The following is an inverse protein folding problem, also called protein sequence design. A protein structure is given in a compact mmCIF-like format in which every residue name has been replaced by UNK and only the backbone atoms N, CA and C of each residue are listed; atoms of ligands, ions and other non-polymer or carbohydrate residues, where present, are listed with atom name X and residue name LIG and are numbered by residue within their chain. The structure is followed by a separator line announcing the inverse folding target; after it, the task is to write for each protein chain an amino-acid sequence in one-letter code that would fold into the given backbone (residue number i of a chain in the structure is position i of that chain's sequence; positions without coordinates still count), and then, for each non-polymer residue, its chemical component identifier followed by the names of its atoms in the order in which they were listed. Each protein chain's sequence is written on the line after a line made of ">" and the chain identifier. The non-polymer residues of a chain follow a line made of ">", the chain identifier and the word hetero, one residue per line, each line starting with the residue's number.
data_IF_014228383304
#
_entry.id   IF_014228383304
#
_cell.length_a   1.000
_cell.length_b   1.000
_cell.length_c   1.000
_cell.angle_alpha   90.00
_cell.angle_beta   90.00
_cell.angle_gamma   90.00
#
_symmetry.space_group_name_H-M   'P 1'
#
loop_
_entity.id
_entity.type
_entity.pdbx_description
1 polymer ?
#
# COMPACT_ATOMS: atom_id res chain seq x y z
N UNK A 1 -51.80 -37.88 4.10
CA UNK A 1 -51.89 -36.91 3.62
C UNK A 1 -50.23 -36.72 2.51
N UNK A 2 -50.54 -36.98 1.21
CA UNK A 2 -49.49 -36.72 0.14
C UNK A 2 -49.46 -35.78 0.07
N UNK A 3 -48.08 -34.59 -0.18
CA UNK A 3 -47.83 -33.16 -0.46
C UNK A 3 -47.59 -33.45 -2.18
N UNK A 4 -48.75 -32.48 -2.58
CA UNK A 4 -48.44 -32.04 -4.46
C UNK A 4 -47.33 -31.45 -4.47
N UNK A 5 -46.60 -31.85 -5.27
CA UNK A 5 -45.23 -31.07 -5.45
C UNK A 5 -45.32 -29.83 -7.03
N UNK A 6 -45.02 -28.65 -6.04
CA UNK A 6 -45.47 -27.58 -6.93
C UNK A 6 -44.65 -27.28 -7.87
N UNK A 7 -45.42 -26.92 -9.17
CA UNK A 7 -44.86 -26.57 -10.16
C UNK A 7 -43.45 -25.54 -10.26
N UNK A 8 -42.02 -25.29 -10.78
CA UNK A 8 -41.85 -24.11 -10.84
C UNK A 8 -41.70 -23.53 -12.09
N UNK A 9 -42.42 -22.83 -12.13
CA UNK A 9 -42.72 -21.40 -13.54
C UNK A 9 -41.59 -21.25 -13.67
N UNK A 10 -41.29 -21.47 -15.23
CA UNK A 10 -39.48 -20.74 -15.54
C UNK A 10 -40.00 -19.74 -16.04
N UNK A 11 -39.75 -18.69 -15.15
CA UNK A 11 -39.84 -16.84 -15.55
C UNK A 11 -38.71 -16.71 -16.83
N UNK A 12 -39.05 -17.37 -18.10
CA UNK A 12 -38.55 -16.68 -19.17
C UNK A 12 -38.43 -14.72 -19.42
N UNK A 13 -37.10 -14.15 -18.51
CA UNK A 13 -36.67 -12.92 -19.16
C UNK A 13 -36.78 -13.04 -20.13
N UNK A 14 -37.47 -12.11 -20.88
CA UNK A 14 -36.98 -11.17 -22.51
C UNK A 14 -35.43 -10.49 -22.61
N UNK A 15 -34.78 -10.70 -23.43
CA UNK A 15 -33.28 -10.04 -23.18
C UNK A 15 -33.99 -8.83 -24.10
N UNK A 16 -33.13 -8.05 -23.86
CA UNK A 16 -33.34 -6.50 -25.25
C UNK A 16 -32.54 -7.21 -26.56
N UNK A 17 -33.25 -6.18 -27.52
CA UNK A 17 -32.22 -6.30 -28.38
C UNK A 17 -30.96 -5.31 -28.25
N UNK A 18 -29.74 -6.11 -28.42
CA UNK A 18 -28.25 -5.67 -28.19
C UNK A 18 -27.90 -4.14 -29.59
N UNK A 19 -28.26 -3.14 -29.31
CA UNK A 19 -28.26 -2.23 -29.72
C UNK A 19 -26.57 -2.23 -30.53
N UNK A 20 -26.16 -1.71 -31.50
CA UNK A 20 -24.88 -1.55 -32.33
C UNK A 20 -24.03 -0.79 -32.01
N UNK A 21 -22.75 -1.50 -31.33
CA UNK A 21 -21.68 -0.23 -30.52
C UNK A 21 -21.33 0.10 -31.79
N UNK A 22 -21.00 1.90 -31.13
CA UNK A 22 -20.90 3.17 -31.80
C UNK A 22 -19.56 3.17 -32.30
N UNK A 23 -19.28 3.41 -33.56
CA UNK A 23 -18.01 3.54 -34.24
C UNK A 23 -16.88 4.11 -33.24
N UNK A 24 -15.47 3.55 -32.89
CA UNK A 24 -14.87 4.08 -32.22
C UNK A 24 -13.99 5.18 -32.84
N UNK A 25 -13.96 6.75 -32.73
CA UNK A 25 -13.51 7.94 -32.92
C UNK A 25 -11.87 7.98 -32.69
N UNK A 26 -11.07 7.81 -33.62
CA UNK A 26 -9.74 7.81 -33.09
C UNK A 26 -9.27 9.13 -32.71
N UNK A 27 -8.76 9.21 -31.40
CA UNK A 27 -8.16 10.67 -30.76
C UNK A 27 -6.92 11.22 -31.85
N UNK A 28 -7.55 12.49 -32.06
CA UNK A 28 -6.40 13.05 -33.50
C UNK A 28 -5.46 13.87 -32.42
N UNK A 29 -4.90 13.69 -31.25
CA UNK A 29 -3.73 13.92 -30.28
C UNK A 29 -2.78 13.42 -30.98
N UNK A 30 -1.83 14.31 -31.36
CA UNK A 30 -0.49 14.04 -31.97
C UNK A 30 0.80 14.12 -30.64
N UNK A 31 1.24 13.17 -30.55
CA UNK A 31 2.26 12.74 -29.17
C UNK A 31 2.84 13.60 -29.40
N UNK A 32 2.89 14.25 -28.14
CA UNK A 32 4.21 15.35 -27.85
C UNK A 32 5.49 14.95 -27.94
N UNK A 33 6.45 15.09 -28.57
CA UNK A 33 7.30 14.91 -28.69
C UNK A 33 8.31 15.10 -27.47
N UNK A 34 8.89 14.40 -27.00
CA UNK A 34 9.66 13.32 -25.74
C UNK A 34 10.83 14.53 -26.16
N UNK A 35 11.24 15.56 -24.84
CA UNK A 35 12.27 16.25 -25.12
C UNK A 35 13.93 15.25 -24.67
N UNK A 36 15.00 15.66 -25.80
CA UNK A 36 16.33 14.49 -25.93
C UNK A 36 16.80 14.56 -24.13
N UNK A 37 16.47 13.59 -23.58
CA UNK A 37 17.48 13.10 -22.51
C UNK A 37 18.93 13.29 -22.45
N UNK A 38 19.98 14.18 -22.02
CA UNK A 38 21.45 14.89 -22.42
C UNK A 38 21.50 13.35 -20.61
N UNK A 39 22.53 12.49 -21.34
CA UNK A 39 23.30 11.06 -20.04
C UNK A 39 24.06 12.24 -18.94
N UNK A 40 23.12 12.03 -17.82
CA UNK A 40 23.58 12.35 -16.76
C UNK A 40 25.41 11.88 -16.95
N UNK A 41 26.93 13.23 -16.24
CA UNK A 41 27.68 12.40 -16.70
C UNK A 41 28.18 11.12 -15.42
N UNK A 42 28.85 9.91 -16.31
CA UNK A 42 28.44 8.75 -14.90
C UNK A 42 29.91 8.64 -14.21
N UNK A 43 29.81 9.62 -13.59
CA UNK A 43 31.27 9.78 -12.66
C UNK A 43 30.70 9.58 -11.35
N UNK A 44 29.51 9.73 -10.59
CA UNK A 44 29.05 8.97 -9.39
C UNK A 44 29.38 7.41 -9.05
N UNK A 45 30.24 7.28 -8.76
CA UNK A 45 30.11 5.14 -8.34
C UNK A 45 28.94 5.06 -7.95
N UNK A 46 28.53 4.16 -9.00
CA UNK A 46 27.16 3.55 -8.39
C UNK A 46 27.66 2.44 -7.19
N UNK A 47 27.48 2.54 -5.79
CA UNK A 47 27.54 1.84 -4.96
C UNK A 47 27.32 0.97 -5.04
N UNK A 48 27.32 -0.62 -4.90
CA UNK A 48 26.48 -1.52 -5.32
C UNK A 48 25.71 -1.67 -3.61
N UNK A 49 24.41 -1.88 -3.90
CA UNK A 49 23.79 -1.74 -3.04
C UNK A 49 23.54 -3.18 -2.74
N UNK A 50 23.64 -3.12 -0.98
CA UNK A 50 23.93 -4.41 -0.50
C UNK A 50 22.78 -5.22 -0.59
N UNK A 51 22.85 -6.52 -0.71
CA UNK A 51 21.70 -7.63 -1.56
C UNK A 51 20.80 -7.26 -0.01
N UNK A 52 19.49 -6.77 -0.56
CA UNK A 52 18.57 -6.48 0.08
C UNK A 52 18.05 -7.96 1.12
N UNK A 53 17.76 -8.24 2.21
CA UNK A 53 17.36 -8.65 3.48
C UNK A 53 16.20 -9.41 2.41
N UNK A 54 16.51 -10.62 2.42
CA UNK A 54 15.70 -11.85 2.20
C UNK A 54 14.35 -11.70 2.55
N UNK A 55 13.64 -11.05 2.12
CA UNK A 55 12.36 -10.71 2.71
C UNK A 55 10.95 -12.14 2.41
N UNK A 56 10.91 -12.54 2.79
CA UNK A 56 9.90 -13.85 2.56
C UNK A 56 8.01 -13.34 2.02
N UNK A 57 7.49 -13.51 1.35
CA UNK A 57 6.80 -13.24 0.65
C UNK A 57 5.21 -13.29 1.70
N UNK A 58 5.03 -12.56 2.45
CA UNK A 58 3.90 -13.03 3.26
C UNK A 58 2.19 -12.76 2.87
N UNK A 59 2.20 -14.16 2.30
CA UNK A 59 1.21 -14.37 1.82
C UNK A 59 0.56 -15.24 2.78
N UNK A 60 1.21 -16.15 3.80
CA UNK A 60 0.70 -17.23 4.88
C UNK A 60 -0.04 -16.11 6.10
N UNK A 61 -0.50 -17.06 7.44
CA UNK A 61 -0.62 -16.44 8.83
C UNK A 61 0.29 -15.93 9.27
N UNK A 62 0.95 -15.13 10.17
CA UNK A 62 2.00 -14.63 10.89
C UNK A 62 2.58 -15.68 11.63
N UNK A 63 3.65 -16.00 11.57
CA UNK A 63 4.65 -16.53 12.81
C UNK A 63 4.58 -16.07 13.95
N UNK A 64 5.23 -16.55 14.89
CA UNK A 64 5.21 -15.83 16.34
C UNK A 64 5.89 -14.67 16.39
N UNK A 65 6.81 -15.06 15.79
CA UNK A 65 7.65 -13.13 15.42
C UNK A 65 7.12 -12.22 15.05
N UNK A 66 6.85 -12.70 13.53
CA UNK A 66 5.59 -11.73 12.89
C UNK A 66 4.48 -10.88 13.09
N UNK A 67 3.99 -11.92 14.25
CA UNK A 67 3.08 -11.54 15.16
C UNK A 67 3.36 -10.68 16.55
N UNK A 68 4.78 -11.39 17.04
CA UNK A 68 5.25 -10.06 17.92
C UNK A 68 5.93 -8.87 17.35
N UNK A 69 6.12 -8.76 16.14
CA UNK A 69 6.60 -7.09 15.61
C UNK A 69 5.16 -6.68 15.59
N UNK A 70 4.46 -7.07 14.66
CA UNK A 70 3.11 -6.27 14.90
C UNK A 70 1.95 -5.83 15.85
N UNK A 71 2.31 -6.80 16.66
CA UNK A 71 1.57 -6.65 18.07
C UNK A 71 2.64 -5.09 18.74
N UNK A 72 3.45 -5.16 18.73
CA UNK A 72 5.05 -4.34 19.11
C UNK A 72 4.66 -3.03 18.51
N UNK A 73 4.38 -2.80 17.11
CA UNK A 73 4.43 -1.66 16.31
C UNK A 73 2.79 -1.31 16.30
N UNK A 74 1.72 -2.10 16.64
CA UNK A 74 0.76 -1.49 17.35
C UNK A 74 0.52 -0.59 18.37
N UNK A 75 1.05 -1.64 19.42
CA UNK A 75 1.29 -0.41 21.02
C UNK A 75 2.11 0.63 20.81
N UNK A 76 3.41 0.79 20.02
CA UNK A 76 4.10 1.89 18.88
C UNK A 76 2.89 3.17 18.46
N UNK A 77 2.14 2.66 18.16
CA UNK A 77 1.14 4.00 17.65
C UNK A 77 1.92 4.32 16.27
N UNK A 78 0.82 5.39 15.84
CA UNK A 78 1.28 5.88 14.43
C UNK A 78 3.24 6.69 14.19
N UNK A 79 3.61 5.95 13.43
CA UNK A 79 4.96 6.75 13.27
C UNK A 79 5.37 8.21 13.01
N UNK A 80 4.26 8.44 12.09
CA UNK A 80 4.02 9.73 11.60
C UNK A 80 3.16 10.84 12.40
N UNK A 81 2.39 10.45 13.18
CA UNK A 81 2.08 11.46 14.22
C UNK A 81 2.59 11.46 15.39
N UNK A 82 4.08 10.23 15.36
CA UNK A 82 4.74 10.73 16.53
C UNK A 82 5.96 11.63 16.37
N UNK A 83 6.09 11.87 14.76
CA UNK A 83 7.37 12.31 13.88
C UNK A 83 6.49 14.22 14.38
N UNK A 84 5.27 14.24 14.38
CA UNK A 84 4.12 15.58 14.06
C UNK A 84 3.69 15.88 15.35
N UNK A 85 4.92 15.30 16.38
CA UNK A 85 4.05 15.33 18.06
C UNK A 85 3.26 15.30 18.21
N UNK A 86 1.99 14.67 17.78
CA UNK A 86 0.49 14.25 18.17
C UNK A 86 0.30 13.21 18.92
N UNK A 87 1.71 12.50 19.63
CA UNK A 87 1.53 11.69 20.62
C UNK A 87 1.48 10.32 19.84
N UNK A 88 0.92 9.44 21.13
CA UNK A 88 0.13 7.87 20.86
C UNK A 88 -0.98 7.68 20.09
N UNK A 89 -1.13 7.38 18.29
CA UNK A 89 -2.64 7.39 17.86
C UNK A 89 -2.52 5.68 17.09
N UNK A 90 -3.49 5.43 17.41
CA UNK A 90 -4.46 4.14 17.22
C UNK A 90 -3.94 4.07 15.65
N UNK A 91 -2.91 3.19 15.55
CA UNK A 91 -2.42 2.61 13.99
C UNK A 91 -3.09 1.37 13.63
N UNK A 92 -3.40 1.23 12.17
CA UNK A 92 -3.64 0.35 11.31
C UNK A 92 -1.74 -0.03 11.02
N UNK A 93 -1.95 -1.85 10.71
CA UNK A 93 -0.89 -2.00 10.09
C UNK A 93 -0.57 -2.24 8.56
N UNK A 94 0.12 -0.95 8.34
CA UNK A 94 0.86 -1.24 6.58
C UNK A 94 1.68 -2.16 5.95
N UNK A 95 1.52 -2.41 5.32
CA UNK A 95 2.57 -3.44 5.06
C UNK A 95 3.30 -3.13 3.67
N UNK A 96 4.19 -2.52 3.53
CA UNK A 96 5.49 -2.04 2.51
C UNK A 96 5.68 -3.22 1.56
N UNK A 97 5.17 -2.28 0.27
CA UNK A 97 5.20 -3.12 -0.94
C UNK A 97 6.65 -3.31 -1.98
N UNK A 98 7.04 -4.24 -2.15
CA UNK A 98 8.09 -3.71 -3.75
C UNK A 98 7.70 -4.20 -5.07
N UNK A 99 7.52 -3.98 -5.87
CA UNK A 99 6.83 -4.76 -6.87
C UNK A 99 5.47 -4.22 -6.71
N UNK A 100 4.48 -3.70 -6.31
CA UNK A 100 3.39 -4.14 -6.11
C UNK A 100 2.91 -5.17 -5.21
N UNK A 101 3.66 -5.79 -4.71
CA UNK A 101 3.93 -7.00 -3.92
C UNK A 101 3.90 -7.16 -1.98
N UNK A 102 3.69 -7.84 -1.27
CA UNK A 102 3.49 -7.18 0.07
C UNK A 102 5.52 -8.46 0.50
N UNK A 103 5.69 -7.39 1.30
CA UNK A 103 7.96 -8.23 1.21
C UNK A 103 7.41 -9.09 2.37
N UNK A 104 6.58 -8.62 3.31
CA UNK A 104 6.37 -9.68 4.73
C UNK A 104 5.91 -8.62 5.86
N UNK A 105 5.51 -9.86 6.79
CA UNK A 105 4.68 -9.10 8.09
C UNK A 105 5.98 -8.61 8.62
N UNK A 106 7.38 -8.56 9.00
CA UNK A 106 8.25 -8.09 9.53
C UNK A 106 8.88 -6.56 8.32
N UNK A 107 7.35 -6.30 7.63
CA UNK A 107 7.75 -5.03 6.80
C UNK A 107 6.60 -4.38 6.90
N UNK A 108 6.20 -3.90 8.19
CA UNK A 108 5.32 -3.66 8.30
C UNK A 108 5.58 -1.88 8.83
N UNK A 109 4.62 -1.04 8.76
CA UNK A 109 4.56 -0.03 9.49
C UNK A 109 3.28 0.80 10.14
N UNK A 110 3.20 1.25 11.45
CA UNK A 110 2.24 1.62 11.93
C UNK A 110 1.56 3.09 11.43
N UNK A 111 0.51 3.17 10.90
CA UNK A 111 -0.37 4.19 10.32
C UNK A 111 -1.81 4.32 10.32
N UNK A 112 -1.97 5.70 11.08
CA UNK A 112 -3.62 5.89 11.71
C UNK A 112 -4.04 6.12 10.55
N UNK A 113 -5.36 5.58 10.88
CA UNK A 113 -6.44 5.37 9.69
C UNK A 113 -7.98 5.60 10.58
N UNK A 114 -8.49 7.10 9.84
CA UNK A 114 -7.92 7.69 8.77
C UNK A 114 -7.06 8.85 9.33
N UNK A 115 -5.88 9.00 8.47
CA UNK A 115 -4.83 9.91 9.17
C UNK A 115 -4.02 9.58 8.18
N UNK A 116 -2.61 9.00 8.59
CA UNK A 116 -1.06 8.68 8.07
C UNK A 116 -1.36 7.41 6.96
N UNK A 117 -2.24 6.99 7.34
CA UNK A 117 -2.62 5.51 5.90
C UNK A 117 -2.94 5.86 4.93
N UNK A 118 -4.58 6.27 5.02
CA UNK A 118 -5.34 7.05 4.20
C UNK A 118 -6.64 7.77 4.89
N UNK A 119 -7.31 8.55 3.74
CA UNK A 119 -7.79 10.02 4.62
C UNK A 119 -7.69 11.00 5.02
N UNK A 120 -6.56 10.70 5.43
CA UNK A 120 -6.31 12.03 5.98
C UNK A 120 -6.69 13.26 5.77
N UNK A 121 -6.70 13.93 4.83
CA UNK A 121 -6.64 15.20 4.36
C UNK A 121 -7.42 16.18 4.87
N UNK A 122 -8.66 15.70 4.89
CA UNK A 122 -9.55 16.71 6.02
C UNK A 122 -8.99 16.94 7.63
N UNK A 123 -8.48 16.15 7.71
CA UNK A 123 -7.72 16.18 9.63
C UNK A 123 -6.02 16.86 8.99
N UNK A 124 -6.02 17.58 8.20
CA UNK A 124 -4.77 18.16 7.56
C UNK A 124 -3.57 16.78 7.66
N UNK A 125 -3.21 15.98 7.56
CA UNK A 125 -2.60 14.85 7.92
C UNK A 125 -2.23 14.05 6.17
N UNK A 126 -1.31 14.46 5.75
CA UNK A 126 -0.54 13.77 4.57
C UNK A 126 -0.43 12.27 4.66
N UNK A 127 -1.69 11.84 3.81
CA UNK A 127 -1.62 10.05 3.69
C UNK A 127 -1.01 9.39 3.31
N UNK A 128 -0.30 8.38 3.33
CA UNK A 128 0.57 7.35 2.54
C UNK A 128 -0.25 7.17 1.27
N UNK A 129 -1.45 6.95 1.33
CA UNK A 129 -1.95 6.46 0.28
C UNK A 129 -3.02 7.80 0.36
N UNK A 130 -3.67 8.13 -1.69
CA UNK A 130 -2.39 7.77 -1.99
C UNK A 130 -0.83 8.87 -2.65
N UNK A 131 -0.92 9.77 -1.68
CA UNK A 131 0.22 10.62 -1.54
C UNK A 131 1.65 10.38 -1.22
N UNK A 132 2.13 9.01 -1.86
CA UNK A 132 3.57 8.60 -1.76
C UNK A 132 4.56 9.64 -1.84
N UNK A 133 4.38 10.71 -2.58
CA UNK A 133 6.01 10.95 -2.61
C UNK A 133 5.47 12.10 -1.58
N UNK A 134 4.49 12.97 -1.31
CA UNK A 134 4.39 14.09 -0.09
C UNK A 134 5.01 13.41 1.14
N UNK A 135 4.15 12.28 1.44
CA UNK A 135 4.05 11.58 2.74
C UNK A 135 6.22 11.22 2.80
N UNK A 136 6.61 10.50 1.75
CA UNK A 136 7.92 10.70 2.03
C UNK A 136 9.03 11.83 2.09
N UNK A 137 8.61 12.69 0.98
CA UNK A 137 9.08 13.93 1.35
C UNK A 137 8.81 14.66 2.71
N UNK A 138 8.20 14.47 3.02
CA UNK A 138 8.21 14.73 5.21
C UNK A 138 8.90 13.61 6.27
N UNK A 139 8.16 12.63 6.03
CA UNK A 139 8.55 11.85 6.92
C UNK A 139 9.62 10.73 6.79
N UNK A 140 10.41 10.50 5.12
CA UNK A 140 11.51 9.60 5.04
C UNK A 140 10.62 8.70 4.17
N UNK A 141 11.32 7.27 3.54
CA UNK A 141 10.87 6.35 2.87
C UNK A 141 10.63 5.38 3.82
N UNK A 142 9.65 4.84 3.42
CA UNK A 142 8.88 3.84 4.12
C UNK A 142 9.74 2.44 4.58
N UNK A 143 10.80 2.39 3.97
CA UNK A 143 12.05 1.84 4.76
C UNK A 143 12.61 2.47 5.72
N UNK A 144 13.27 3.84 5.70
CA UNK A 144 13.63 4.13 6.45
C UNK A 144 12.93 4.84 7.53
N UNK A 145 11.61 4.97 8.09
CA UNK A 145 10.75 4.75 9.31
C UNK A 145 10.73 3.20 9.41
N UNK A 146 10.73 2.10 8.83
CA UNK A 146 10.80 1.13 9.66
C UNK A 146 12.00 0.71 10.31
N UNK A 147 13.32 1.29 9.40
CA UNK A 147 14.62 1.02 10.59
C UNK A 147 14.61 2.36 11.82
N UNK A 148 13.70 3.07 11.57
CA UNK A 148 13.90 4.15 12.52
C UNK A 148 13.08 3.40 13.77
N UNK A 149 11.86 3.22 13.79
CA UNK A 149 10.81 1.84 14.45
C UNK A 149 11.66 0.90 15.03
N UNK A 150 12.34 0.03 14.08
CA UNK A 150 13.27 -0.85 14.77
C UNK A 150 14.24 -0.12 15.87
N UNK A 151 14.59 0.73 15.87
CA UNK A 151 15.36 1.45 16.57
C UNK A 151 14.84 1.75 17.87
N UNK A 152 13.56 2.29 17.58
CA UNK A 152 13.14 2.90 18.86
C UNK A 152 12.33 1.61 19.80
N UNK A 153 12.26 0.81 19.29
CA UNK A 153 11.92 -0.67 19.66
C UNK A 153 12.77 -1.72 20.34
N UNK A 154 14.64 -1.09 20.28
CA UNK A 154 14.96 -1.55 20.18
C UNK A 154 14.91 -3.21 19.60
N UNK A 155 14.32 -3.25 18.75
CA UNK A 155 14.36 -4.80 17.59
C UNK A 155 15.09 -5.45 16.94
N UNK A 156 15.80 -6.13 17.99
CA UNK A 156 16.75 -7.14 17.38
C UNK A 156 15.73 -7.92 16.75
N UNK A 157 15.88 -8.57 15.37
CA UNK A 157 15.71 -9.95 14.68
C UNK A 157 16.70 -11.20 15.33
N UNK A 158 15.28 -11.95 15.95
CA UNK A 158 15.86 -13.38 16.54
C UNK A 158 16.26 -14.37 15.15
#
# INVERSE_FOLDING_TARGET
>A
MRRTPMKRTAWLRAQPEREARPERIKPAAQPLARPVRYAQPANDPVLAQPKDEKAKPGKGAPNAEERAWMDAIVAYGCIACRIDNLGITPPAVHHILRGGRRIGHLFTLPLCDPGHHQGGQEKGAISRHPYKARFEAKYGTELELLERLRAALNWNAR
#
